data_IF_446076594998
#
_entry.id   IF_446076594998
#
_cell.length_a   1.000
_cell.length_b   1.000
_cell.length_c   1.000
_cell.angle_alpha   90.00
_cell.angle_beta   90.00
_cell.angle_gamma   90.00
#
_symmetry.space_group_name_H-M   'P 1'
#
loop_
_entity.id
_entity.type
_entity.pdbx_description
1 polymer ?
#
# COMPACT_ATOMS: atom_id res chain seq x y z
N UNK A 1 9.76 -13.02 21.19
CA UNK A 1 9.65 -12.51 22.55
C UNK A 1 10.55 -11.57 22.61
N UNK A 2 10.28 -10.53 23.00
CA UNK A 2 11.35 -9.36 23.02
C UNK A 2 12.57 -9.45 24.03
N UNK A 3 13.83 -9.61 23.78
CA UNK A 3 14.83 -9.73 24.69
C UNK A 3 15.16 -8.66 25.98
N UNK A 4 14.42 -7.47 25.83
CA UNK A 4 13.79 -6.64 26.45
C UNK A 4 13.00 -7.03 28.04
N UNK A 5 12.19 -7.96 27.61
CA UNK A 5 11.39 -8.41 28.75
C UNK A 5 12.37 -9.68 29.34
N UNK A 6 12.68 -10.30 28.85
CA UNK A 6 13.94 -11.09 29.51
C UNK A 6 15.01 -10.64 30.64
N UNK A 7 15.27 -9.41 29.55
CA UNK A 7 16.61 -8.63 30.66
C UNK A 7 16.30 -8.17 31.76
N UNK A 8 14.47 -7.57 31.28
CA UNK A 8 13.74 -6.88 32.99
C UNK A 8 13.55 -8.34 33.58
N UNK A 9 13.15 -9.34 33.27
CA UNK A 9 12.90 -10.44 34.36
C UNK A 9 14.19 -10.97 35.13
N UNK A 10 15.21 -11.14 34.12
CA UNK A 10 16.09 -11.22 34.81
C UNK A 10 17.01 -10.33 35.71
N UNK A 11 17.01 -8.98 35.63
CA UNK A 11 17.40 -7.83 36.14
C UNK A 11 16.17 -7.97 38.03
N UNK A 12 15.03 -8.00 37.82
CA UNK A 12 14.30 -8.13 39.07
C UNK A 12 14.38 -9.68 39.56
N UNK A 13 14.70 -10.89 39.07
CA UNK A 13 14.80 -12.37 38.95
C UNK A 13 16.26 -12.21 40.31
N UNK A 14 17.24 -11.92 39.64
CA UNK A 14 18.39 -12.23 40.25
C UNK A 14 18.60 -11.93 40.99
N UNK A 15 18.41 -10.53 41.73
CA UNK A 15 18.48 -9.69 43.11
C UNK A 15 17.97 -10.48 44.24
N UNK A 16 16.77 -11.20 44.07
CA UNK A 16 15.67 -11.97 44.55
C UNK A 16 15.75 -13.09 45.06
N UNK A 17 16.80 -13.07 44.44
CA UNK A 17 17.49 -15.03 45.06
C UNK A 17 18.30 -14.83 46.01
N UNK A 18 19.15 -13.94 46.26
CA UNK A 18 20.22 -13.30 47.55
C UNK A 18 19.45 -12.55 48.42
N UNK A 19 18.17 -12.04 48.01
CA UNK A 19 17.53 -11.37 49.11
C UNK A 19 16.92 -12.33 49.73
N UNK A 20 15.92 -13.24 49.28
CA UNK A 20 15.14 -14.36 49.81
C UNK A 20 16.24 -14.98 50.96
N UNK A 21 17.63 -15.91 50.46
CA UNK A 21 18.50 -16.14 51.16
C UNK A 21 19.21 -15.66 52.23
N UNK A 22 18.71 -14.15 52.04
CA UNK A 22 19.02 -12.96 53.51
C UNK A 22 18.21 -13.13 54.85
N UNK A 23 16.81 -13.23 53.95
CA UNK A 23 15.22 -13.50 54.42
C UNK A 23 15.61 -14.51 55.32
N UNK A 24 15.48 -15.50 54.77
CA UNK A 24 16.17 -17.08 55.40
C UNK A 24 17.15 -17.12 56.60
N UNK A 25 18.08 -16.51 56.50
CA UNK A 25 19.37 -16.44 57.05
C UNK A 25 19.39 -15.72 58.18
N UNK A 26 18.90 -14.83 58.38
CA UNK A 26 19.14 -13.06 59.05
C UNK A 26 17.59 -13.04 60.14
N UNK A 27 17.74 -13.06 61.38
CA UNK A 27 16.89 -12.98 62.18
C UNK A 27 16.28 -11.52 62.41
N UNK A 28 15.34 -10.81 61.57
CA UNK A 28 15.28 -9.30 60.92
C UNK A 28 13.43 -9.10 61.34
N UNK A 29 13.63 -8.07 62.68
CA UNK A 29 11.90 -7.50 62.86
C UNK A 29 11.70 -6.07 61.55
N UNK A 30 11.80 -6.28 60.72
CA UNK A 30 11.41 -4.72 60.28
C UNK A 30 9.91 -5.08 59.88
N UNK A 31 9.08 -4.05 59.66
CA UNK A 31 7.78 -4.38 59.32
C UNK A 31 7.17 -3.07 58.73
N UNK A 32 7.09 -3.37 57.06
CA UNK A 32 6.20 -2.64 56.25
C UNK A 32 4.55 -3.22 56.39
N UNK A 33 4.05 -1.99 56.97
CA UNK A 33 2.67 -2.16 56.84
C UNK A 33 2.06 -0.54 56.24
N UNK A 34 1.13 -1.01 55.15
CA UNK A 34 0.18 0.35 54.85
C UNK A 34 -0.86 -0.50 53.71
N UNK A 35 -1.65 0.42 53.53
CA UNK A 35 -2.75 -0.14 52.31
C UNK A 35 -1.77 0.40 50.95
N UNK A 36 -1.93 -0.39 50.33
CA UNK A 36 -1.77 -0.52 49.08
C UNK A 36 -2.76 -1.50 47.86
N UNK A 37 -3.71 -0.51 46.79
CA UNK A 37 -4.86 -0.74 46.90
C UNK A 37 -5.60 -1.53 47.34
N UNK A 38 -5.51 -1.45 48.43
CA UNK A 38 -6.63 -2.26 49.27
C UNK A 38 -5.80 -3.79 50.00
N UNK A 39 -4.60 -4.12 49.33
CA UNK A 39 -3.92 -5.17 49.77
C UNK A 39 -2.99 -5.00 51.24
N UNK A 40 -3.46 -5.91 52.16
CA UNK A 40 -2.50 -5.79 53.26
C UNK A 40 -1.25 -6.10 53.08
N UNK A 41 0.17 -5.54 52.70
CA UNK A 41 0.96 -6.45 52.86
C UNK A 41 1.79 -5.90 53.84
N UNK A 42 2.58 -7.26 54.68
CA UNK A 42 3.35 -7.47 55.67
C UNK A 42 4.82 -7.99 54.88
N UNK A 43 5.45 -6.85 54.59
CA UNK A 43 6.79 -7.39 54.69
C UNK A 43 7.70 -6.72 55.95
N UNK A 44 9.03 -7.85 55.82
CA UNK A 44 9.72 -7.45 56.75
C UNK A 44 11.31 -7.91 56.24
N UNK A 45 12.10 -7.29 56.90
CA UNK A 45 13.72 -7.44 56.57
C UNK A 45 14.05 -6.70 55.40
N UNK A 46 15.15 -7.14 54.65
CA UNK A 46 15.96 -6.60 53.42
C UNK A 46 14.58 -6.82 52.37
N UNK A 47 13.71 -8.11 52.85
CA UNK A 47 13.04 -8.33 51.33
C UNK A 47 11.87 -7.06 51.14
N UNK A 48 11.17 -6.57 52.33
CA UNK A 48 10.48 -5.74 52.30
C UNK A 48 11.22 -4.05 51.20
N UNK A 49 12.77 -4.13 51.05
CA UNK A 49 13.32 -2.89 50.42
C UNK A 49 13.05 -3.10 49.02
N UNK A 50 13.81 -4.53 48.87
CA UNK A 50 13.61 -5.10 47.09
C UNK A 50 12.14 -4.92 47.06
N UNK A 51 10.96 -5.47 47.57
CA UNK A 51 10.18 -5.13 47.20
C UNK A 51 9.33 -3.55 46.25
N UNK A 52 9.54 -2.98 47.48
CA UNK A 52 9.42 -1.75 47.21
C UNK A 52 10.53 -1.02 46.10
N UNK A 53 11.47 -1.53 45.90
CA UNK A 53 12.57 -1.15 45.04
C UNK A 53 12.02 -1.47 43.37
N UNK A 54 11.60 -2.91 43.09
CA UNK A 54 10.62 -3.53 42.17
C UNK A 54 9.20 -3.13 41.93
N UNK A 55 8.41 -2.49 43.07
CA UNK A 55 7.37 -1.60 42.77
C UNK A 55 7.23 -0.24 41.90
N UNK A 56 8.56 0.24 42.14
CA UNK A 56 9.09 1.66 42.26
C UNK A 56 9.55 1.67 40.25
N UNK A 57 10.58 0.78 39.87
CA UNK A 57 11.04 0.23 39.06
C UNK A 57 9.62 -0.04 38.07
N UNK A 58 8.75 -1.07 38.21
CA UNK A 58 7.88 -1.67 37.59
C UNK A 58 7.20 0.00 37.07
N UNK A 59 6.11 0.98 38.20
CA UNK A 59 5.95 1.85 37.85
C UNK A 59 6.24 2.76 37.17
N UNK A 60 7.78 3.29 37.28
CA UNK A 60 8.56 3.94 36.00
C UNK A 60 8.63 3.23 34.99
N UNK A 61 8.68 1.96 35.11
CA UNK A 61 8.76 1.04 33.51
C UNK A 61 7.70 1.40 32.75
N UNK A 62 6.76 1.19 33.27
CA UNK A 62 5.40 1.25 33.00
C UNK A 62 5.20 2.78 32.07
N UNK A 63 5.39 4.06 32.58
CA UNK A 63 5.55 5.31 32.35
C UNK A 63 5.88 5.65 31.14
N UNK A 64 7.32 4.94 31.19
CA UNK A 64 8.69 5.23 29.86
C UNK A 64 7.92 4.38 29.05
N UNK A 65 7.31 3.25 29.22
CA UNK A 65 6.63 2.31 27.81
C UNK A 65 5.74 3.27 27.32
N UNK A 66 4.85 3.68 28.13
CA UNK A 66 3.50 4.57 27.69
C UNK A 66 3.74 5.76 27.11
N UNK A 67 4.83 6.29 27.33
CA UNK A 67 5.26 7.43 27.00
C UNK A 67 5.70 7.22 25.40
N UNK A 68 6.91 6.22 25.78
CA UNK A 68 7.02 6.24 23.89
C UNK A 68 6.29 5.25 23.05
N UNK A 69 5.33 4.53 23.36
CA UNK A 69 4.17 4.12 22.69
C UNK A 69 3.23 5.41 22.53
N UNK A 70 2.82 6.23 23.22
CA UNK A 70 2.30 7.43 22.75
C UNK A 70 2.90 8.23 21.77
N UNK A 71 4.13 8.49 21.65
CA UNK A 71 4.70 9.49 20.82
C UNK A 71 5.14 8.35 19.52
N UNK A 72 4.99 7.15 19.34
CA UNK A 72 4.94 6.48 18.35
C UNK A 72 3.21 6.62 17.53
N UNK A 73 2.55 6.22 18.20
CA UNK A 73 1.36 6.07 17.67
C UNK A 73 0.91 7.93 17.34
N UNK A 74 1.43 9.01 17.96
CA UNK A 74 1.52 9.94 16.98
C UNK A 74 2.57 10.45 15.91
N UNK A 75 3.39 9.91 15.93
CA UNK A 75 4.30 9.32 14.58
C UNK A 75 3.51 9.16 13.43
N UNK A 76 2.68 7.54 13.98
CA UNK A 76 2.24 6.95 12.69
C UNK A 76 0.89 7.24 12.18
N UNK A 77 0.21 8.20 13.08
CA UNK A 77 -1.04 9.16 12.73
C UNK A 77 -1.05 10.13 11.84
N UNK A 78 0.35 10.72 11.83
CA UNK A 78 1.07 12.01 11.08
C UNK A 78 1.30 11.09 9.80
N UNK A 79 2.02 10.27 9.69
CA UNK A 79 2.06 9.35 8.44
C UNK A 79 0.93 8.91 8.01
N UNK A 80 0.17 8.32 8.39
CA UNK A 80 -1.30 8.15 7.93
C UNK A 80 -1.83 9.08 7.24
N UNK A 81 -1.91 10.49 7.84
CA UNK A 81 -2.59 11.76 7.85
C UNK A 81 -1.66 12.09 6.48
N UNK A 82 -0.08 12.31 6.51
CA UNK A 82 -0.13 12.34 5.13
C UNK A 82 0.18 12.20 3.92
N UNK A 83 -0.21 10.26 3.89
CA UNK A 83 -0.35 9.27 2.77
C UNK A 83 -2.15 9.75 2.55
N UNK A 84 -2.78 9.76 3.53
CA UNK A 84 -4.36 10.03 2.84
C UNK A 84 -4.59 11.54 2.12
N UNK A 85 -3.21 11.92 2.74
CA UNK A 85 -2.94 13.64 1.49
C UNK A 85 -2.45 13.42 0.43
N UNK A 86 -1.66 12.66 -0.14
CA UNK A 86 -1.08 12.05 -0.44
C UNK A 86 -1.90 11.59 -1.77
N UNK A 87 -2.85 10.23 -1.23
CA UNK A 87 -3.67 9.52 -2.35
C UNK A 87 -4.58 10.51 -2.45
N UNK A 88 -5.29 11.66 -1.99
CA UNK A 88 -6.10 12.53 -1.90
C UNK A 88 -5.70 13.00 -3.53
N UNK A 89 -4.61 13.79 -3.59
CA UNK A 89 -3.76 14.85 -4.66
C UNK A 89 -3.91 14.01 -5.01
N UNK A 90 -3.37 12.18 -5.79
CA UNK A 90 -3.46 11.88 -6.49
C UNK A 90 -4.90 10.91 -7.45
N UNK A 91 -5.88 11.20 -6.60
CA UNK A 91 -6.88 10.94 -6.84
C UNK A 91 -7.53 11.79 -7.95
N UNK A 92 -7.01 13.26 -7.15
CA UNK A 92 -7.64 14.14 -8.06
C UNK A 92 -7.40 14.53 -9.12
N UNK A 93 -5.79 14.46 -9.53
CA UNK A 93 -5.10 14.00 -10.37
C UNK A 93 -5.10 12.93 -11.70
N UNK A 94 -6.41 11.98 -11.62
CA UNK A 94 -6.63 11.23 -12.73
C UNK A 94 -8.11 10.93 -12.62
N UNK A 95 -8.41 11.50 -13.87
CA UNK A 95 -9.89 11.09 -14.17
C UNK A 95 -10.22 9.27 -14.82
N UNK A 96 -11.19 9.11 -14.46
CA UNK A 96 -11.78 7.57 -15.25
C UNK A 96 -12.29 7.86 -16.31
N UNK A 97 -11.47 7.28 -17.82
CA UNK A 97 -12.26 7.14 -18.98
C UNK A 97 -12.24 5.66 -19.58
N UNK A 98 -13.48 5.78 -20.45
CA UNK A 98 -13.56 4.29 -21.14
C UNK A 98 -13.13 4.59 -22.69
N UNK A 99 -12.26 3.62 -23.30
CA UNK A 99 -11.91 3.27 -24.70
C UNK A 99 -13.23 1.99 -25.26
N UNK A 100 -13.71 2.28 -26.14
CA UNK A 100 -14.38 0.93 -26.63
C UNK A 100 -13.84 0.72 -28.27
N UNK A 101 -13.88 0.01 -29.08
CA UNK A 101 -14.18 -0.28 -30.35
C UNK A 101 -13.90 -1.97 -30.77
N UNK A 102 -13.58 -2.22 -31.90
CA UNK A 102 -13.65 -3.99 -32.35
C UNK A 102 -12.58 -3.93 -32.99
N UNK A 103 -11.96 -5.27 -33.02
CA UNK A 103 -10.52 -5.51 -33.42
C UNK A 103 -11.24 -7.10 -34.28
N UNK A 104 -10.00 -6.83 -34.97
CA UNK A 104 -10.52 -8.25 -36.09
C UNK A 104 -9.53 -8.97 -36.17
N UNK A 105 -9.51 -10.00 -36.29
CA UNK A 105 -8.37 -11.41 -36.35
C UNK A 105 -8.84 -12.94 -36.24
N UNK A 106 -8.25 -13.76 -35.75
CA UNK A 106 -8.65 -14.90 -36.20
C UNK A 106 -8.83 -15.26 -34.55
N UNK A 107 -8.25 -14.96 -33.80
CA UNK A 107 -8.54 -14.82 -32.49
C UNK A 107 -8.52 -13.86 -31.50
N UNK A 108 -9.59 -12.79 -31.80
CA UNK A 108 -9.45 -11.17 -31.28
C UNK A 108 -9.58 -11.49 -29.56
N UNK A 109 -10.11 -12.57 -28.73
CA UNK A 109 -10.04 -12.46 -27.56
C UNK A 109 -8.89 -12.53 -26.49
N UNK A 110 -7.43 -13.20 -27.74
CA UNK A 110 -6.29 -13.35 -27.23
C UNK A 110 -5.82 -11.60 -27.43
N UNK A 111 -6.35 -10.85 -27.72
CA UNK A 111 -5.47 -9.36 -28.44
C UNK A 111 -5.21 -8.96 -26.97
N UNK A 112 -4.31 -8.19 -26.51
CA UNK A 112 -3.94 -7.19 -26.02
C UNK A 112 -4.10 -5.94 -26.15
N UNK A 113 -4.83 -4.98 -25.47
CA UNK A 113 -4.46 -3.58 -25.11
C UNK A 113 -3.62 -3.18 -24.21
N UNK A 114 -1.86 -2.14 -24.80
CA UNK A 114 -1.77 -1.47 -24.29
C UNK A 114 -2.05 -0.05 -24.51
N UNK A 115 -2.15 0.32 -22.71
CA UNK A 115 -2.07 1.82 -22.60
C UNK A 115 -1.58 1.71 -21.26
N UNK A 116 -0.88 3.08 -20.90
CA UNK A 116 -0.72 2.92 -19.72
C UNK A 116 -1.69 2.39 -17.98
N UNK A 117 -2.89 1.33 -18.60
CA UNK A 117 -3.53 0.93 -17.46
C UNK A 117 -3.79 -0.78 -18.24
N UNK A 118 -4.38 -0.90 -16.32
CA UNK A 118 -4.38 -2.36 -16.49
C UNK A 118 -5.57 -2.78 -16.61
N UNK A 119 -5.77 -3.88 -17.04
CA UNK A 119 -7.24 -4.84 -17.36
C UNK A 119 -7.61 -4.28 -18.75
N UNK A 120 -7.64 -5.22 -19.42
CA UNK A 120 -8.70 -4.80 -20.73
C UNK A 120 -9.73 -6.27 -21.19
N UNK A 121 -10.78 -6.13 -21.34
CA UNK A 121 -11.40 -7.38 -21.87
C UNK A 121 -12.03 -7.57 -23.28
N UNK A 122 -11.85 -8.48 -24.02
CA UNK A 122 -11.89 -8.81 -25.15
C UNK A 122 -13.25 -9.48 -25.36
N UNK A 123 -14.07 -9.50 -26.27
CA UNK A 123 -14.89 -10.36 -26.59
C UNK A 123 -14.50 -11.25 -27.59
N UNK A 124 -14.86 -12.61 -27.76
CA UNK A 124 -14.84 -13.58 -29.48
C UNK A 124 -15.17 -12.72 -30.67
N UNK A 125 -15.96 -12.06 -30.30
CA UNK A 125 -16.79 -11.02 -31.88
C UNK A 125 -15.85 -10.12 -31.94
N UNK A 126 -14.61 -9.39 -31.08
CA UNK A 126 -13.41 -8.53 -31.11
C UNK A 126 -14.72 -7.26 -30.81
N UNK A 127 -15.29 -7.26 -30.02
CA UNK A 127 -15.71 -6.51 -28.83
C UNK A 127 -14.62 -6.16 -27.45
N UNK A 128 -14.35 -4.67 -28.06
CA UNK A 128 -13.80 -4.41 -26.27
C UNK A 128 -13.99 -2.99 -25.61
N UNK A 129 -13.66 -3.15 -24.19
CA UNK A 129 -13.75 -2.26 -23.59
C UNK A 129 -12.74 -1.90 -22.55
N UNK A 130 -12.11 -0.55 -22.58
CA UNK A 130 -11.12 -1.20 -21.43
C UNK A 130 -11.24 0.41 -21.01
N UNK A 131 -10.89 0.48 -19.20
CA UNK A 131 -10.59 1.63 -18.23
C UNK A 131 -9.47 2.23 -18.81
N UNK A 132 -9.39 3.20 -18.31
CA UNK A 132 -8.26 4.06 -18.72
C UNK A 132 -7.94 5.21 -17.64
N UNK A 133 -6.87 5.42 -16.68
CA UNK A 133 -6.69 6.71 -16.13
C UNK A 133 -6.25 7.62 -16.76
N UNK A 134 -6.50 8.93 -16.93
CA UNK A 134 -6.06 10.16 -17.38
C UNK A 134 -5.72 10.66 -16.51
N UNK A 135 -4.60 11.64 -16.39
CA UNK A 135 -3.97 12.84 -15.87
C UNK A 135 -4.75 13.75 -16.13
N UNK A 136 -5.24 14.33 -15.07
CA UNK A 136 -5.71 16.00 -15.60
C UNK A 136 -4.23 17.00 -15.05
N UNK A 137 -4.64 18.03 -16.32
CA UNK A 137 -3.78 18.95 -16.15
C UNK A 137 -4.33 20.41 -16.53
N UNK A 138 -4.55 21.13 -15.38
CA UNK A 138 -4.88 22.89 -15.69
C UNK A 138 -6.51 22.68 -15.93
N UNK A 139 -7.45 21.53 -15.15
CA UNK A 139 -8.73 21.25 -15.69
C UNK A 139 -8.63 20.24 -17.30
N UNK A 140 -8.13 19.89 -17.93
CA UNK A 140 -7.88 19.22 -19.22
C UNK A 140 -7.13 17.69 -18.59
N UNK A 141 -8.29 16.53 -19.46
CA UNK A 141 -7.54 15.77 -19.63
C UNK A 141 -6.82 15.37 -20.51
N UNK A 142 -5.66 14.76 -20.24
CA UNK A 142 -4.63 14.21 -20.75
C UNK A 142 -5.12 13.18 -21.40
N UNK A 143 -5.31 12.79 -23.10
CA UNK A 143 -5.44 11.90 -23.80
C UNK A 143 -4.30 11.17 -24.01
N UNK A 144 -3.86 9.79 -24.17
CA UNK A 144 -2.77 9.26 -24.78
C UNK A 144 -3.01 9.72 -26.22
N UNK A 145 -1.06 9.70 -26.58
CA UNK A 145 -1.05 10.04 -28.02
C UNK A 145 -1.33 8.44 -28.76
N UNK A 146 -1.42 7.38 -28.57
CA UNK A 146 -1.03 5.94 -29.35
C UNK A 146 -1.44 5.35 -28.22
N UNK A 147 -2.58 4.18 -28.82
CA UNK A 147 -2.60 2.95 -28.55
C UNK A 147 -1.76 1.69 -29.20
N UNK A 148 -1.66 0.42 -28.35
CA UNK A 148 -0.94 -0.42 -28.71
C UNK A 148 -1.42 -1.52 -28.58
N UNK A 149 -2.31 -2.35 -29.95
CA UNK A 149 -2.96 -3.33 -30.16
C UNK A 149 -2.57 -4.62 -30.12
N UNK A 150 -2.10 -5.73 -29.74
CA UNK A 150 -1.36 -6.99 -29.79
C UNK A 150 -1.69 -8.05 -29.94
N UNK A 151 -1.42 -9.34 -30.64
CA UNK A 151 -2.15 -10.27 -30.84
C UNK A 151 -0.52 -11.52 -31.18
N UNK A 152 -0.78 -12.25 -30.49
CA UNK A 152 0.24 -13.40 -30.78
C UNK A 152 0.18 -14.04 -32.17
N UNK A 153 -1.35 -14.37 -32.69
CA UNK A 153 -1.41 -15.06 -33.86
C UNK A 153 -1.55 -13.71 -35.11
N UNK A 154 -2.17 -12.66 -34.40
CA UNK A 154 -2.55 -11.38 -35.62
C UNK A 154 -1.83 -10.79 -35.81
N UNK A 155 -0.61 -10.03 -34.66
CA UNK A 155 0.29 -9.43 -35.40
C UNK A 155 -0.09 -8.03 -34.47
N UNK A 156 0.29 -6.77 -34.19
CA UNK A 156 -0.05 -5.78 -33.79
C UNK A 156 -0.61 -4.64 -34.78
N UNK A 157 -1.35 -3.65 -34.23
CA UNK A 157 -1.36 -2.28 -34.66
C UNK A 157 -1.36 -1.46 -33.50
N UNK A 158 -0.59 -0.31 -34.02
CA UNK A 158 -0.46 1.32 -33.00
C UNK A 158 -1.75 2.00 -33.90
N UNK A 159 -2.49 2.64 -33.20
CA UNK A 159 -3.26 3.72 -33.93
C UNK A 159 -3.31 5.14 -32.65
N UNK A 160 -2.47 6.45 -33.78
CA UNK A 160 -2.15 7.52 -33.47
C UNK A 160 -3.20 8.28 -32.70
N UNK A 161 -3.55 8.57 -31.80
CA UNK A 161 -4.72 9.62 -31.33
C UNK A 161 -4.05 11.12 -30.89
N UNK A 162 -3.35 11.57 -31.42
CA UNK A 162 -2.80 13.03 -31.95
C UNK A 162 -3.55 13.86 -32.91
N UNK A 163 -4.62 14.52 -32.58
CA UNK A 163 -6.02 15.33 -33.45
C UNK A 163 -4.94 15.74 -34.66
N UNK A 164 -4.02 16.49 -34.18
CA UNK A 164 -2.95 17.32 -34.86
C UNK A 164 -2.34 16.56 -36.19
N UNK A 165 -1.69 15.27 -35.72
CA UNK A 165 -1.04 14.82 -36.98
C UNK A 165 -1.61 13.10 -37.25
N UNK A 166 -2.46 12.73 -36.71
CA UNK A 166 -2.94 11.43 -37.35
C UNK A 166 -4.05 12.03 -38.41
N UNK A 167 -3.71 10.98 -38.90
CA UNK A 167 -5.20 10.05 -40.42
C UNK A 167 -5.57 9.02 -39.45
N UNK A 168 -5.32 8.69 -38.28
CA UNK A 168 -5.63 7.32 -37.84
C UNK A 168 -7.28 8.11 -37.21
N UNK A 169 -7.60 9.22 -36.91
CA UNK A 169 -9.15 9.74 -36.54
C UNK A 169 -9.73 9.10 -37.44
N UNK A 170 -9.75 9.72 -39.31
CA UNK A 170 -10.54 9.29 -40.44
C UNK A 170 -10.81 7.72 -40.55
N UNK A 171 -9.59 7.38 -40.75
CA UNK A 171 -9.20 6.18 -40.90
C UNK A 171 -9.96 5.11 -39.72
N UNK A 172 -10.04 5.44 -38.71
CA UNK A 172 -10.84 4.47 -37.53
C UNK A 172 -11.38 4.81 -37.24
N UNK A 173 -12.53 6.38 -37.45
CA UNK A 173 -13.64 7.06 -36.93
C UNK A 173 -13.68 6.84 -35.52
N UNK A 174 -12.45 7.76 -34.63
CA UNK A 174 -12.09 7.88 -33.76
C UNK A 174 -12.71 8.79 -33.00
N UNK A 175 -13.83 9.15 -32.23
CA UNK A 175 -14.32 10.19 -31.43
C UNK A 175 -14.12 10.04 -30.14
N UNK A 176 -13.41 11.06 -29.51
CA UNK A 176 -13.09 11.55 -28.45
C UNK A 176 -14.33 12.77 -27.65
N UNK A 177 -15.38 11.85 -27.00
CA UNK A 177 -16.13 12.59 -25.94
C UNK A 177 -15.66 13.23 -24.49
N UNK A 178 -15.44 13.95 -24.40
CA UNK A 178 -15.06 14.39 -23.06
C UNK A 178 -16.12 14.76 -21.81
N UNK A 179 -17.41 14.70 -22.88
CA UNK A 179 -18.78 14.97 -21.53
C UNK A 179 -18.99 13.55 -20.90
N UNK A 180 -18.94 12.22 -21.89
CA UNK A 180 -18.93 11.32 -21.48
C UNK A 180 -17.88 9.86 -20.93
N UNK A 181 -16.66 11.43 -20.82
CA UNK A 181 -15.49 10.50 -20.59
C UNK A 181 -14.63 9.45 -21.47
N UNK A 182 -15.23 9.31 -22.87
CA UNK A 182 -15.27 8.07 -23.82
C UNK A 182 -14.27 8.27 -25.02
N UNK A 183 -13.96 7.48 -25.62
CA UNK A 183 -12.91 7.61 -26.54
C UNK A 183 -13.41 5.85 -27.47
N UNK A 184 -14.24 6.40 -28.48
CA UNK A 184 -14.85 5.54 -29.20
C UNK A 184 -14.27 5.01 -30.59
N UNK A 185 -13.86 3.97 -30.94
CA UNK A 185 -13.09 3.40 -31.87
C UNK A 185 -14.08 3.09 -33.05
N UNK A 186 -15.07 3.82 -34.04
CA UNK A 186 -15.98 3.84 -35.13
C UNK A 186 -15.82 2.49 -35.81
N UNK A 187 -14.38 1.89 -36.13
CA UNK A 187 -14.32 1.30 -37.51
C UNK A 187 -13.58 -0.09 -36.57
N UNK A 188 -13.99 -1.17 -37.26
CA UNK A 188 -13.09 -2.33 -36.85
C UNK A 188 -11.65 -2.17 -37.06
N UNK A 189 -10.25 -2.45 -36.03
CA UNK A 189 -9.06 -2.50 -36.06
C UNK A 189 -8.44 -3.62 -36.59
N UNK A 190 -7.75 -4.01 -37.74
CA UNK A 190 -7.10 -4.61 -38.61
C UNK A 190 -5.38 -4.99 -38.24
N UNK A 191 -5.58 -6.03 -37.34
CA UNK A 191 -4.19 -6.38 -36.66
C UNK A 191 -3.06 -7.02 -38.20
N UNK A 192 -2.11 -6.57 -37.83
CA UNK A 192 -1.53 -7.36 -39.14
C UNK A 192 0.18 -7.51 -38.47
N UNK A 193 0.94 -8.85 -39.00
CA UNK A 193 1.86 -9.65 -38.55
C UNK A 193 3.00 -8.88 -39.07
N UNK A 194 3.96 -8.10 -38.07
CA UNK A 194 4.91 -8.12 -38.10
C UNK A 194 5.53 -8.44 -39.57
N UNK A 195 6.38 -7.57 -40.15
CA UNK A 195 6.79 -7.91 -41.32
C UNK A 195 8.42 -7.93 -40.23
N UNK A 196 8.81 -9.67 -40.72
CA UNK A 196 9.48 -10.39 -39.61
C UNK A 196 10.77 -9.78 -41.26
N UNK A 197 12.14 -8.66 -40.40
CA UNK A 197 13.12 -8.29 -41.09
C UNK A 197 13.99 -9.23 -41.20
N UNK A 198 14.23 -10.20 -42.19
CA UNK A 198 14.68 -11.30 -42.34
C UNK A 198 15.74 -10.46 -42.93
N UNK A 199 16.91 -10.68 -41.67
CA UNK A 199 18.53 -9.85 -42.78
C UNK A 199 18.29 -8.70 -43.15
N UNK A 200 17.22 -7.43 -42.11
CA UNK A 200 17.78 -6.26 -42.17
C UNK A 200 17.67 -5.18 -43.79
N UNK A 201 16.14 -6.21 -44.50
CA UNK A 201 16.49 -5.41 -45.89
C UNK A 201 14.12 -5.10 -45.67
N UNK A 202 13.82 -4.05 -46.36
CA UNK A 202 12.18 -4.19 -45.67
C UNK A 202 11.74 -5.19 -47.02
#
# INVERSE_FOLDING_TARGET
>A
MDFSILYLIAGFLVPLIPAYILYKTLPAETSVSGPFEGLKVNLSGAFGGYFLLVLIAFAFSYKLLNDSNARRIEKLNNQNTALIFENTNFKNQYEYWTIEGQVTGNSPERTKLFVDCRSTHFASTGDFSSNIYLRNENNYSIVPTALCFFNTEDGYKVINLNKKTSKDFDKFGIVIDISNKLIRIGKPIVLRKAIMFKDGKP
#
